data_IF_682059940564
#
_entry.id   IF_682059940564
#
_cell.length_a   1.000
_cell.length_b   1.000
_cell.length_c   1.000
_cell.angle_alpha   90.00
_cell.angle_beta   90.00
_cell.angle_gamma   90.00
#
_symmetry.space_group_name_H-M   'P 1'
#
loop_
_entity.id
_entity.type
_entity.pdbx_description
1 polymer ?
#
# COMPACT_ATOMS: atom_id res chain seq x y z
N UNK A 1 14.36 -45.13 -25.81
CA UNK A 1 14.59 -44.21 -25.59
C UNK A 1 14.55 -42.51 -26.25
N UNK A 2 12.68 -42.20 -26.28
CA UNK A 2 12.35 -40.80 -26.50
C UNK A 2 11.29 -40.16 -25.60
N UNK A 3 10.88 -40.53 -24.23
CA UNK A 3 9.78 -40.32 -23.22
C UNK A 3 10.18 -39.38 -22.67
N UNK A 4 11.16 -39.26 -22.04
CA UNK A 4 12.03 -38.71 -21.33
C UNK A 4 12.06 -36.56 -21.08
N UNK A 5 12.35 -36.57 -22.46
CA UNK A 5 12.61 -35.49 -22.97
C UNK A 5 11.53 -34.00 -23.05
N UNK A 6 10.08 -35.16 -22.74
CA UNK A 6 8.70 -34.16 -23.19
C UNK A 6 8.33 -34.22 -21.87
N UNK A 7 8.70 -34.70 -20.60
CA UNK A 7 8.50 -34.35 -19.29
C UNK A 7 9.23 -33.33 -18.80
N UNK A 8 10.16 -33.16 -18.97
CA UNK A 8 10.83 -31.87 -18.30
C UNK A 8 10.24 -30.17 -18.98
N UNK A 9 10.06 -30.20 -20.13
CA UNK A 9 9.55 -29.17 -21.17
C UNK A 9 8.27 -28.46 -20.22
N UNK A 10 7.33 -29.71 -19.79
CA UNK A 10 5.91 -29.10 -19.42
C UNK A 10 5.94 -28.41 -17.78
N UNK A 11 7.04 -29.11 -17.27
CA UNK A 11 7.44 -28.53 -15.84
C UNK A 11 7.91 -27.00 -15.90
N UNK A 12 8.74 -26.69 -16.65
CA UNK A 12 9.26 -25.39 -16.87
C UNK A 12 8.73 -24.13 -17.29
N UNK A 13 7.32 -24.72 -17.91
CA UNK A 13 6.48 -23.74 -18.29
C UNK A 13 5.27 -23.14 -16.96
N UNK A 14 5.05 -24.42 -15.98
CA UNK A 14 4.43 -24.44 -14.88
C UNK A 14 4.93 -23.34 -13.87
N UNK A 15 6.36 -23.00 -13.89
CA UNK A 15 6.59 -22.14 -12.67
C UNK A 15 6.72 -20.88 -13.48
N UNK A 16 6.43 -20.50 -14.69
CA UNK A 16 6.55 -18.73 -15.48
C UNK A 16 5.24 -18.74 -15.81
N UNK A 17 4.23 -19.41 -15.07
CA UNK A 17 2.69 -18.55 -15.08
C UNK A 17 2.60 -18.25 -13.52
N UNK A 18 3.01 -19.16 -12.69
CA UNK A 18 2.81 -18.57 -11.40
C UNK A 18 3.70 -17.40 -10.88
N UNK A 19 4.72 -17.08 -11.33
CA UNK A 19 5.27 -16.34 -11.03
C UNK A 19 4.96 -14.91 -11.71
N UNK A 20 4.40 -14.69 -12.98
CA UNK A 20 4.04 -13.21 -13.34
C UNK A 20 2.52 -13.48 -12.60
N UNK A 21 1.76 -14.46 -12.49
CA UNK A 21 0.46 -14.47 -11.85
C UNK A 21 0.33 -13.67 -10.53
N UNK A 22 1.68 -14.11 -9.88
CA UNK A 22 2.09 -13.52 -8.31
C UNK A 22 2.20 -11.65 -8.11
N UNK A 23 3.10 -11.27 -9.43
CA UNK A 23 3.63 -9.95 -10.00
C UNK A 23 2.74 -9.18 -10.16
N UNK A 24 1.64 -9.57 -10.93
CA UNK A 24 0.25 -9.26 -11.38
C UNK A 24 -0.69 -8.95 -10.08
N UNK A 25 -1.17 -9.61 -9.61
CA UNK A 25 -1.80 -9.74 -7.85
C UNK A 25 -1.36 -8.24 -7.06
N UNK A 26 0.01 -8.68 -6.88
CA UNK A 26 0.73 -7.52 -5.86
C UNK A 26 0.86 -6.23 -6.56
N UNK A 27 0.60 -5.69 -7.97
CA UNK A 27 0.87 -4.79 -8.44
C UNK A 27 -0.98 -4.27 -8.46
N UNK A 28 -2.07 -5.58 -8.55
CA UNK A 28 -3.57 -4.69 -8.12
C UNK A 28 -3.36 -4.01 -6.83
N UNK A 29 -2.74 -4.62 -5.96
CA UNK A 29 -3.05 -4.36 -4.56
C UNK A 29 -2.20 -3.15 -4.45
N UNK A 30 -0.96 -2.87 -4.81
CA UNK A 30 -0.79 -1.48 -4.69
C UNK A 30 -1.43 -0.42 -5.38
N UNK A 31 -2.08 -0.79 -6.77
CA UNK A 31 -2.35 0.11 -7.31
C UNK A 31 -4.13 0.31 -6.38
N UNK A 32 -4.50 -0.42 -5.67
CA UNK A 32 -5.76 -0.60 -4.62
C UNK A 32 -5.50 0.20 -3.78
N UNK A 33 -4.03 0.02 -2.77
CA UNK A 33 -3.99 0.71 -1.97
C UNK A 33 -3.11 2.75 -1.87
N UNK A 34 -3.26 2.53 -3.73
CA UNK A 34 -3.11 4.22 -4.60
C UNK A 34 -4.32 4.74 -4.42
N UNK A 35 -4.98 4.13 -5.50
CA UNK A 35 -6.94 5.04 -5.48
C UNK A 35 -7.45 4.49 -4.38
N UNK A 36 -7.21 4.17 -3.07
CA UNK A 36 -7.76 4.39 -1.64
C UNK A 36 -7.36 5.43 -0.78
N UNK A 37 -5.99 5.87 -1.08
CA UNK A 37 -5.71 7.02 -0.28
C UNK A 37 -4.71 6.58 0.56
N UNK A 38 -4.29 5.18 0.88
CA UNK A 38 -3.73 4.62 1.77
C UNK A 38 -2.31 5.29 1.62
N UNK A 39 -2.10 5.24 0.33
CA UNK A 39 -0.02 5.20 0.65
C UNK A 39 -0.17 7.33 0.86
N UNK A 40 -1.05 8.10 0.23
CA UNK A 40 -1.20 9.42 0.93
C UNK A 40 -0.58 9.76 1.95
N UNK A 41 -1.09 8.85 2.91
CA UNK A 41 -1.53 8.51 4.23
C UNK A 41 0.12 8.29 4.70
N UNK A 42 0.74 7.81 4.46
CA UNK A 42 2.15 7.41 4.72
C UNK A 42 2.97 8.03 4.18
N UNK A 43 2.67 9.15 3.13
CA UNK A 43 3.30 10.35 2.25
C UNK A 43 3.40 11.81 3.44
N UNK A 44 2.42 11.90 3.86
CA UNK A 44 1.29 12.65 4.83
C UNK A 44 2.36 12.42 6.09
N UNK A 45 2.40 11.12 6.24
CA UNK A 45 2.79 10.81 7.91
C UNK A 45 4.60 10.76 7.89
N UNK A 46 5.35 10.62 6.64
CA UNK A 46 6.69 11.34 6.34
C UNK A 46 7.02 12.88 6.48
N UNK A 47 6.05 13.38 5.83
CA UNK A 47 6.09 14.92 5.87
C UNK A 47 6.29 15.67 7.15
N UNK A 48 5.17 14.84 8.05
CA UNK A 48 4.98 14.95 9.05
C UNK A 48 6.19 15.16 9.96
N UNK A 49 7.03 13.72 10.27
CA UNK A 49 8.13 13.14 11.21
C UNK A 49 9.46 14.16 10.61
N UNK A 50 9.43 14.26 9.37
CA UNK A 50 10.67 15.77 8.81
C UNK A 50 10.39 16.72 9.38
N UNK A 51 9.06 17.11 9.12
CA UNK A 51 8.42 18.52 9.60
C UNK A 51 8.88 18.70 11.51
N UNK A 52 8.51 17.36 12.52
CA UNK A 52 8.92 17.67 13.58
C UNK A 52 10.12 17.59 14.17
N UNK A 53 11.04 16.71 13.11
CA UNK A 53 12.25 17.01 13.35
C UNK A 53 13.29 17.97 13.35
N UNK A 54 12.61 18.58 12.26
CA UNK A 54 13.59 19.87 11.69
C UNK A 54 13.57 21.01 12.57
N UNK A 55 12.37 21.02 13.90
CA UNK A 55 12.25 21.76 14.96
C UNK A 55 13.37 21.15 15.72
N UNK A 56 13.45 20.02 16.10
CA UNK A 56 14.72 19.41 16.91
C UNK A 56 15.83 19.33 16.53
N UNK A 57 16.27 19.24 15.18
CA UNK A 57 17.62 18.93 14.03
C UNK A 57 17.56 19.89 13.08
N UNK A 58 17.86 21.59 13.20
CA UNK A 58 18.08 21.73 12.25
C UNK A 58 18.94 21.58 11.43
N UNK A 59 18.23 22.22 10.14
CA UNK A 59 19.31 22.11 8.99
C UNK A 59 20.60 23.24 9.48
N UNK A 60 21.96 22.48 9.23
CA UNK A 60 22.83 22.79 9.02
C UNK A 60 24.10 22.12 8.79
N UNK A 61 25.34 22.68 8.68
CA UNK A 61 26.61 21.96 7.78
C UNK A 61 26.28 20.87 8.34
N UNK A 62 26.58 20.54 9.87
CA UNK A 62 26.64 19.16 10.55
C UNK A 62 25.32 18.53 9.99
N UNK A 63 24.05 18.55 9.80
CA UNK A 63 23.17 18.13 9.44
C UNK A 63 22.93 17.89 8.06
N UNK A 64 23.09 18.35 6.81
CA UNK A 64 23.02 18.77 5.46
C UNK A 64 22.94 17.48 5.47
N UNK A 65 23.82 16.82 4.82
CA UNK A 65 23.69 15.05 4.41
C UNK A 65 22.20 14.08 4.94
N UNK A 66 22.38 14.21 6.00
CA UNK A 66 21.24 13.36 6.83
C UNK A 66 19.95 14.09 6.24
N UNK A 67 19.68 15.11 6.35
CA UNK A 67 18.56 15.85 5.63
C UNK A 67 18.66 15.91 3.78
N UNK A 68 19.65 16.06 3.38
CA UNK A 68 19.50 15.58 1.68
C UNK A 68 19.21 14.11 1.95
N UNK A 69 19.64 13.44 2.38
CA UNK A 69 19.16 11.53 1.98
C UNK A 69 17.79 11.87 2.74
N UNK A 70 17.42 12.37 3.62
CA UNK A 70 16.08 12.18 4.38
C UNK A 70 15.07 12.47 3.20
N UNK A 71 14.97 13.85 2.83
CA UNK A 71 14.29 14.35 1.63
C UNK A 71 13.83 13.17 0.26
N UNK A 72 15.52 13.01 -0.39
CA UNK A 72 15.55 12.31 -1.81
C UNK A 72 15.29 10.58 -1.17
N UNK A 73 14.74 10.37 -0.16
CA UNK A 73 14.26 9.19 0.00
C UNK A 73 13.09 8.00 0.94
N UNK A 74 11.94 9.85 0.47
CA UNK A 74 10.71 9.38 0.88
C UNK A 74 9.89 8.29 -0.20
N UNK A 75 10.17 8.25 -1.47
CA UNK A 75 9.63 7.32 -2.29
C UNK A 75 9.95 5.87 -2.21
N UNK A 76 11.30 5.49 -1.36
CA UNK A 76 11.77 4.56 -1.17
C UNK A 76 11.07 3.95 0.17
N UNK A 77 10.41 4.62 1.06
CA UNK A 77 9.98 4.81 2.61
C UNK A 77 8.95 4.39 2.31
N UNK A 78 8.18 4.81 0.94
CA UNK A 78 6.64 4.66 0.80
C UNK A 78 6.86 3.20 0.05
N UNK A 79 7.40 2.98 -0.56
CA UNK A 79 8.14 1.81 -1.53
C UNK A 79 8.08 0.73 -0.29
N UNK A 80 9.09 0.81 0.62
CA UNK A 80 9.22 -0.15 1.64
C UNK A 80 7.81 -0.74 2.35
N UNK A 81 7.08 0.40 2.62
CA UNK A 81 6.12 -0.19 3.68
C UNK A 81 4.89 -0.63 2.94
N UNK A 82 4.71 -0.34 1.47
CA UNK A 82 4.26 -0.65 0.29
C UNK A 82 4.04 -2.17 0.64
N UNK A 83 5.59 -2.83 0.66
CA UNK A 83 5.89 -4.18 0.30
C UNK A 83 5.50 -4.95 1.52
N UNK A 84 5.10 -4.23 2.82
CA UNK A 84 4.72 -4.94 3.47
C UNK A 84 3.12 -4.86 3.86
N UNK A 85 2.27 -3.89 3.27
CA UNK A 85 0.68 -3.93 3.44
C UNK A 85 0.52 -4.73 2.16
N UNK A 86 0.86 -5.07 0.46
CA UNK A 86 0.75 -6.01 0.08
C UNK A 86 0.36 -7.58 0.15
N UNK A 87 1.09 -8.61 0.95
CA UNK A 87 0.80 -9.54 1.34
C UNK A 87 -0.03 -9.39 2.44
N UNK A 88 -0.86 -8.29 3.15
CA UNK A 88 -1.62 -8.24 3.95
C UNK A 88 -2.82 -8.64 3.36
N UNK A 89 -3.35 -7.97 2.50
CA UNK A 89 -4.16 -8.04 1.26
C UNK A 89 -4.93 -9.11 0.86
N UNK A 90 -3.03 -9.36 0.11
CA UNK A 90 -3.49 -10.93 -1.01
C UNK A 90 -3.71 -12.16 0.05
N UNK A 91 -3.69 -11.61 1.61
CA UNK A 91 -3.81 -13.27 2.13
C UNK A 91 -5.23 -12.87 2.52
N UNK A 92 -5.83 -12.00 2.65
CA UNK A 92 -7.56 -11.68 3.11
C UNK A 92 -8.33 -11.28 2.19
N UNK A 93 -7.78 -11.35 0.30
CA UNK A 93 -8.89 -11.15 -0.22
C UNK A 93 -8.35 -11.83 -1.71
N UNK A 94 -8.74 -12.58 -2.51
CA UNK A 94 -8.64 -12.72 -3.69
C UNK A 94 -8.68 -12.04 -4.66
N UNK A 95 -7.94 -11.81 -5.92
CA UNK A 95 -7.48 -11.24 -6.89
C UNK A 95 -8.89 -10.61 -7.46
N UNK A 96 -9.95 -11.53 -7.77
CA UNK A 96 -10.76 -10.88 -8.81
C UNK A 96 -11.73 -9.89 -7.78
N UNK A 97 -11.40 -9.64 -6.07
CA UNK A 97 -12.01 -9.18 -4.82
C UNK A 97 -11.41 -7.39 -5.16
N UNK A 98 -9.62 -7.65 -5.16
CA UNK A 98 -9.39 -6.85 -5.13
C UNK A 98 -9.18 -5.66 -6.65
N UNK A 99 -9.37 -6.48 -7.78
CA UNK A 99 -9.76 -5.70 -8.76
C UNK A 99 -11.56 -5.13 -8.70
N UNK A 100 -12.54 -5.74 -8.15
CA UNK A 100 -13.52 -4.88 -8.03
C UNK A 100 -13.67 -4.24 -7.12
N UNK A 101 -12.72 -3.88 -6.31
CA UNK A 101 -11.85 -2.40 -5.24
C UNK A 101 -11.78 -1.73 -5.87
N UNK A 102 -10.61 -1.74 -6.68
CA UNK A 102 -10.02 -0.92 -7.99
C UNK A 102 -11.25 -0.59 -9.08
N UNK A 103 -11.71 -0.96 -9.57
CA UNK A 103 -12.85 -0.36 -10.26
C UNK A 103 -13.80 0.32 -9.38
N UNK A 104 -14.45 0.11 -7.77
CA UNK A 104 -14.96 0.91 -7.74
C UNK A 104 -13.94 2.09 -6.53
N UNK A 105 -12.90 2.20 -6.67
CA UNK A 105 -11.89 3.85 -5.99
C UNK A 105 -11.55 4.62 -7.31
N UNK A 106 -11.29 4.01 -8.39
CA UNK A 106 -11.43 4.48 -9.71
C UNK A 106 -12.72 5.20 -10.05
N UNK A 107 -13.98 4.91 -9.79
CA UNK A 107 -14.90 5.40 -10.22
C UNK A 107 -15.25 6.90 -9.67
N UNK A 108 -16.31 7.79 -10.21
CA UNK A 108 -16.55 8.89 -9.70
C UNK A 108 -17.35 9.28 -8.14
N UNK A 109 -17.59 7.78 -7.89
CA UNK A 109 -17.53 7.70 -6.38
C UNK A 109 -16.56 7.59 -5.48
N UNK A 110 -15.83 6.84 -5.91
CA UNK A 110 -14.47 6.30 -4.93
C UNK A 110 -13.30 7.33 -5.07
N UNK A 111 -13.42 7.83 -6.12
CA UNK A 111 -12.21 9.44 -6.03
C UNK A 111 -13.36 10.68 -5.62
N UNK A 112 -14.67 10.60 -5.33
CA UNK A 112 -14.93 11.93 -4.50
C UNK A 112 -14.80 11.26 -3.12
N UNK A 113 -15.17 10.10 -2.75
CA UNK A 113 -15.04 9.42 -0.97
C UNK A 113 -13.53 9.58 -0.94
N UNK A 114 -12.70 9.89 -1.70
CA UNK A 114 -10.88 9.77 -1.04
C UNK A 114 -10.29 11.26 -1.24
N UNK A 115 -11.41 12.15 -1.64
CA UNK A 115 -10.88 13.30 -2.15
C UNK A 115 -11.80 14.26 -1.19
N UNK A 116 -12.78 14.14 -1.11
CA UNK A 116 -13.98 14.82 0.46
C UNK A 116 -15.01 14.29 -0.42
N UNK A 117 -15.54 13.59 1.08
CA UNK A 117 -16.46 12.20 1.38
C UNK A 117 -17.74 13.39 1.30
N UNK A 118 -17.41 14.88 2.21
CA UNK A 118 -18.52 15.91 2.42
C UNK A 118 -19.43 16.37 1.22
N UNK A 119 -18.56 16.31 0.16
CA UNK A 119 -19.14 16.80 -0.93
C UNK A 119 -19.63 15.73 -2.54
N UNK A 120 -19.87 14.70 -1.81
CA UNK A 120 -20.25 13.34 -2.67
C UNK A 120 -22.01 13.54 -3.15
N UNK A 121 -22.56 13.42 -4.23
CA UNK A 121 -23.30 13.89 -4.96
C UNK A 121 -24.40 12.70 -4.24
N UNK A 122 -26.03 12.80 -4.31
CA UNK A 122 -26.51 11.49 -4.09
C UNK A 122 -26.48 10.44 -5.00
N UNK A 123 -26.10 10.50 -6.03
CA UNK A 123 -25.77 9.42 -7.16
C UNK A 123 -24.44 8.75 -6.07
N UNK A 124 -23.51 9.39 -5.76
CA UNK A 124 -22.32 8.99 -5.70
C UNK A 124 -22.64 8.38 -4.06
N UNK A 125 -23.23 8.80 -3.70
CA UNK A 125 -23.99 7.86 -2.26
C UNK A 125 -24.54 7.00 -2.25
N UNK A 126 -25.53 7.12 -3.01
CA UNK A 126 -25.93 5.85 -4.07
C UNK A 126 -24.98 4.02 -4.14
N UNK A 127 -24.55 5.01 -4.94
CA UNK A 127 -23.29 3.68 -5.62
C UNK A 127 -22.08 3.44 -4.02
N UNK A 128 -21.67 4.17 -3.74
CA UNK A 128 -21.18 3.75 -2.06
C UNK A 128 -21.90 2.65 -1.45
N UNK A 129 -23.58 3.18 -1.07
CA UNK A 129 -23.91 2.45 -0.21
C UNK A 129 -24.15 0.90 -1.22
N UNK A 130 -24.42 1.10 -2.35
CA UNK A 130 -24.28 -0.53 -3.38
C UNK A 130 -22.88 -1.24 -2.92
N UNK A 131 -22.19 -0.35 -2.88
CA UNK A 131 -20.72 -0.76 -2.94
C UNK A 131 -20.80 -1.98 -1.69
N UNK A 132 -20.92 -1.09 -0.53
CA UNK A 132 -20.69 -1.60 1.08
C UNK A 132 -21.86 -2.71 1.30
N UNK A 133 -23.13 -2.59 0.68
CA UNK A 133 -24.10 -3.63 0.94
C UNK A 133 -23.86 -5.06 0.17
N UNK A 134 -22.45 -4.88 -0.91
CA UNK A 134 -22.46 -5.84 -1.76
C UNK A 134 -21.92 -7.07 -0.76
N UNK A 135 -21.50 -7.86 -1.59
CA UNK A 135 -20.55 -9.49 -0.84
C UNK A 135 -19.39 -8.94 -0.38
N UNK A 136 -18.55 -8.45 -1.40
CA UNK A 136 -17.76 -7.83 -1.09
C UNK A 136 -17.56 -6.73 0.12
N UNK A 137 -18.50 -5.85 0.21
CA UNK A 137 -18.14 -4.65 0.87
C UNK A 137 -18.57 -5.23 2.31
N UNK A 138 -19.40 -6.65 2.56
CA UNK A 138 -19.58 -7.27 3.79
C UNK A 138 -18.34 -7.90 4.32
N UNK A 139 -17.84 -8.54 3.45
CA UNK A 139 -16.31 -9.43 3.51
C UNK A 139 -15.21 -8.32 4.23
N UNK A 140 -15.47 -7.29 3.28
CA UNK A 140 -14.42 -5.86 4.06
C UNK A 140 -14.33 -5.75 5.28
N UNK A 141 -15.95 -5.47 5.60
CA UNK A 141 -16.40 -4.88 6.81
C UNK A 141 -15.99 -6.23 7.93
N UNK A 142 -16.09 -7.15 7.91
CA UNK A 142 -15.52 -8.87 8.18
C UNK A 142 -14.46 -8.99 8.79
N UNK A 143 -13.45 -8.00 7.58
CA UNK A 143 -11.74 -8.71 7.52
C UNK A 143 -11.29 -7.32 8.40
N UNK A 144 -12.03 -6.06 8.58
CA UNK A 144 -11.80 -5.02 9.24
C UNK A 144 -10.48 -5.26 10.41
N UNK A 145 -11.20 -6.04 11.37
CA UNK A 145 -10.37 -6.25 12.73
C UNK A 145 -8.73 -7.10 12.52
N UNK A 146 -8.93 -8.38 11.31
CA UNK A 146 -8.05 -8.40 11.18
C UNK A 146 -6.72 -7.40 10.50
N UNK A 147 -7.46 -7.18 9.10
CA UNK A 147 -6.55 -5.74 8.76
C UNK A 147 -6.14 -4.96 9.51
N UNK A 148 -6.30 -4.45 10.27
CA UNK A 148 -6.32 -3.14 10.94
C UNK A 148 -4.95 -3.70 12.38
N UNK A 149 -5.38 -4.98 12.86
CA UNK A 149 -4.16 -5.09 13.77
C UNK A 149 -2.92 -5.53 12.87
N UNK A 150 -3.15 -6.05 11.36
CA UNK A 150 -1.42 -6.48 10.58
C UNK A 150 -0.98 -5.67 10.28
N UNK A 151 -2.55 -4.35 9.81
CA UNK A 151 -1.53 -2.76 9.35
C UNK A 151 -0.78 -1.95 9.95
N UNK A 152 -1.60 -1.85 11.49
CA UNK A 152 -1.09 -1.60 12.87
C UNK A 152 0.40 -1.83 12.93
N UNK A 153 0.59 -3.20 12.80
CA UNK A 153 1.82 -3.43 13.13
C UNK A 153 3.05 -3.08 12.15
N UNK A 154 2.73 -3.28 11.31
CA UNK A 154 3.90 -3.10 9.95
C UNK A 154 3.97 -1.46 10.16
N UNK A 155 2.47 -0.46 10.16
CA UNK A 155 2.72 0.86 10.22
C UNK A 155 3.71 0.95 11.70
N UNK A 156 3.35 0.42 12.83
CA UNK A 156 4.42 0.79 14.15
C UNK A 156 5.44 0.46 13.86
N UNK A 157 5.95 -0.34 13.06
CA UNK A 157 7.48 -0.87 12.48
C UNK A 157 8.09 -0.06 11.80
N UNK A 158 7.41 0.24 10.52
CA UNK A 158 7.80 0.61 9.65
C UNK A 158 7.86 2.44 10.03
N UNK A 159 7.25 3.34 11.17
CA UNK A 159 7.40 4.33 11.93
C UNK A 159 8.74 4.41 12.99
N UNK A 160 8.99 3.61 13.63
CA UNK A 160 10.02 3.03 14.34
C UNK A 160 11.02 2.99 13.35
N UNK A 161 11.37 2.53 12.40
CA UNK A 161 12.68 1.78 11.74
C UNK A 161 13.13 3.63 10.82
N UNK A 162 11.95 3.66 10.50
CA UNK A 162 12.39 5.34 9.80
C UNK A 162 12.37 6.37 11.26
N UNK A 163 12.06 6.28 12.38
CA UNK A 163 12.88 7.39 12.97
C UNK A 163 13.94 7.25 13.64
N UNK A 164 14.71 5.87 13.88
CA UNK A 164 15.58 5.50 14.22
C UNK A 164 16.99 5.88 12.61
N UNK A 165 16.56 5.75 11.86
CA UNK A 165 17.24 6.15 10.72
C UNK A 165 17.17 7.45 10.80
N UNK A 166 16.48 8.47 10.57
CA UNK A 166 16.64 9.62 10.75
C UNK A 166 17.44 9.76 12.00
N UNK A 167 17.24 9.34 13.46
CA UNK A 167 18.37 9.94 14.56
C UNK A 167 19.51 9.76 14.34
N UNK A 168 19.89 8.81 13.64
CA UNK A 168 20.97 8.11 12.99
C UNK A 168 22.08 9.30 12.07
N UNK A 169 21.12 9.76 11.29
CA UNK A 169 21.84 10.51 10.53
C UNK A 169 21.77 12.55 10.93
N UNK A 170 20.79 12.54 11.99
CA UNK A 170 21.01 13.86 12.27
C UNK A 170 21.53 14.00 13.44
N UNK A 171 21.63 12.90 14.30
CA UNK A 171 22.84 13.14 15.57
C UNK A 171 24.24 13.16 15.64
N UNK A 172 24.90 12.54 13.99
CA UNK A 172 26.25 13.01 13.82
C UNK A 172 26.85 14.17 13.55
#
# INVERSE_FOLDING_TARGET
MKTIKLSLILFLFISMDVSAQETDFSFEVSTYLESNGTLNQYEYAYDELLKMLSTQYPKSERTSRGWEYLENNKEKAISDILKELVPIYQQNFERSEIKKMNTFYNSPAGLQLTADRSKMTSAQKEELNAFYNSDLGKKIIEKQPVLTKAISAASESWSRDLYETALSLLKE
#
